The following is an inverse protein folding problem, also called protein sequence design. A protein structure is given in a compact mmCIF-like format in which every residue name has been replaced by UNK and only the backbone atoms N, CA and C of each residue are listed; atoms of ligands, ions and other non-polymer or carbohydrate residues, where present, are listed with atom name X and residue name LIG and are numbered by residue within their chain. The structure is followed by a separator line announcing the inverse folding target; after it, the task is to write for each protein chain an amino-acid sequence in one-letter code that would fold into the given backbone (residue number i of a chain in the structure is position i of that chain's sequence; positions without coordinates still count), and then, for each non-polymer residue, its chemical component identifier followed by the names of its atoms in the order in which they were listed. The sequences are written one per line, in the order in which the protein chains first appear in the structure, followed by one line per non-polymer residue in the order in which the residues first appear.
data_IF_693421979211
#
_entry.id   IF_693421979211
#
_cell.length_a   1.000
_cell.length_b   1.000
_cell.length_c   1.000
_cell.angle_alpha   90.00
_cell.angle_beta   90.00
_cell.angle_gamma   90.00
#
_symmetry.space_group_name_H-M   'P 1'
#
loop_
_entity.id
_entity.type
_entity.pdbx_description
1 polymer ?
#
# COMPACT_ATOMS: atom_id res chain seq x y z
N UNK A 1 -20.35 -11.93 -8.05
CA UNK A 1 -19.29 -11.55 -8.80
C UNK A 1 -18.18 -11.75 -8.70
N UNK A 2 -16.67 -13.25 -8.58
CA UNK A 2 -15.68 -13.21 -7.67
C UNK A 2 -15.41 -11.86 -7.22
N UNK A 3 -15.09 -11.15 -6.21
CA UNK A 3 -14.71 -9.92 -5.81
C UNK A 3 -13.21 -10.54 -5.30
N UNK A 4 -12.43 -9.66 -6.10
CA UNK A 4 -11.27 -9.99 -5.94
C UNK A 4 -10.68 -9.50 -4.50
N UNK A 5 -9.82 -10.34 -4.10
CA UNK A 5 -9.23 -10.75 -2.58
C UNK A 5 -7.67 -10.06 -2.47
N UNK A 6 -7.52 -9.93 -0.92
CA UNK A 6 -6.98 -9.20 -0.58
C UNK A 6 -5.89 -9.81 0.65
N UNK A 7 -4.64 -10.19 0.94
CA UNK A 7 -4.10 -10.33 2.44
C UNK A 7 -3.25 -9.55 2.58
N UNK A 8 -3.23 -9.28 4.02
CA UNK A 8 -1.95 -8.27 4.15
C UNK A 8 -1.11 -8.92 5.64
N UNK A 9 0.13 -8.93 5.22
CA UNK A 9 1.58 -9.73 5.99
C UNK A 9 1.93 -8.36 6.82
N UNK A 10 1.96 -8.09 8.00
CA UNK A 10 2.76 -7.36 8.74
C UNK A 10 4.09 -8.09 9.52
N UNK A 11 5.26 -7.20 8.97
CA UNK A 11 6.46 -7.50 10.02
C UNK A 11 6.89 -6.18 11.17
N UNK A 12 7.41 -7.26 11.72
CA UNK A 12 7.64 -6.25 13.42
C UNK A 12 7.12 -5.23 14.17
N UNK A 13 6.81 -3.84 14.08
CA UNK A 13 6.49 -3.03 15.23
C UNK A 13 4.99 -3.04 15.16
N UNK A 14 4.34 -2.74 16.36
CA UNK A 14 2.75 -1.86 17.01
C UNK A 14 2.42 -1.25 15.61
N UNK A 15 2.90 -0.36 15.29
CA UNK A 15 3.02 0.78 14.20
C UNK A 15 2.58 0.34 12.67
N UNK A 16 3.54 -1.08 12.75
CA UNK A 16 3.01 -1.69 11.19
C UNK A 16 2.05 -2.53 11.64
N UNK A 17 1.51 -2.85 12.30
CA UNK A 17 0.16 -3.44 12.64
C UNK A 17 -0.45 -2.72 12.38
N UNK A 18 -0.79 -0.99 13.47
CA UNK A 18 -2.32 -0.58 13.15
C UNK A 18 -1.66 0.34 11.75
N UNK A 19 -0.98 0.28 10.75
CA UNK A 19 -0.76 0.76 9.41
C UNK A 19 -1.20 0.14 8.44
N UNK A 20 -0.76 -1.78 8.87
CA UNK A 20 -1.60 -2.90 8.30
C UNK A 20 -3.34 -2.92 8.42
N UNK A 21 -3.87 -2.65 9.88
CA UNK A 21 -4.98 -2.60 9.76
C UNK A 21 -6.03 -1.22 8.40
N UNK A 22 -5.27 -0.32 9.18
CA UNK A 22 -5.57 0.66 8.30
C UNK A 22 -5.68 0.16 6.60
N UNK A 23 -5.07 -0.69 6.16
CA UNK A 23 -4.78 -0.67 4.70
C UNK A 23 -5.65 -1.97 4.35
N UNK A 24 -5.94 -2.94 5.31
CA UNK A 24 -6.80 -3.71 5.08
C UNK A 24 -8.37 -3.07 5.10
N UNK A 25 -8.94 -2.35 6.17
CA UNK A 25 -9.89 -1.34 6.02
C UNK A 25 -9.87 -1.03 4.74
N UNK A 26 -9.54 0.18 4.16
CA UNK A 26 -9.37 0.35 3.19
C UNK A 26 -9.60 -0.49 1.51
N UNK A 27 -8.76 -1.62 1.86
CA UNK A 27 -9.44 -2.35 0.92
C UNK A 27 -10.63 -3.23 0.70
N UNK A 28 -11.16 -3.20 2.58
CA UNK A 28 -12.38 -3.56 2.14
C UNK A 28 -13.57 -2.60 1.88
N UNK A 29 -13.62 -1.53 2.17
CA UNK A 29 -14.30 -0.15 1.51
C UNK A 29 -14.13 -0.11 -0.07
N UNK A 30 -12.87 -0.59 -0.37
CA UNK A 30 -13.03 -0.83 -2.12
C UNK A 30 -13.27 -2.02 -2.68
N UNK A 31 -14.28 -2.93 -1.60
CA UNK A 31 -15.03 -3.85 -2.01
C UNK A 31 -13.76 -4.89 -2.72
N UNK A 32 -12.79 -5.46 -1.90
CA UNK A 32 -11.92 -6.17 -2.34
C UNK A 32 -12.31 -7.48 -0.81
N UNK A 33 -12.19 -8.37 -1.10
CA UNK A 33 -12.56 -9.53 -0.03
C UNK A 33 -11.25 -9.87 0.67
N UNK A 34 -11.43 -10.29 2.00
CA UNK A 34 -10.39 -10.53 2.92
C UNK A 34 -10.30 -12.36 2.52
N UNK A 35 -9.14 -12.95 2.05
CA UNK A 35 -8.70 -14.21 1.62
C UNK A 35 -8.24 -15.04 2.47
N UNK A 36 -8.48 -15.81 3.26
CA UNK A 36 -8.10 -16.94 4.72
C UNK A 36 -6.64 -17.49 4.59
N UNK A 37 -6.34 -17.32 3.44
CA UNK A 37 -4.93 -17.80 3.13
C UNK A 37 -3.74 -16.70 1.88
N UNK A 38 -3.13 -16.44 1.96
CA UNK A 38 -2.71 -15.96 0.93
C UNK A 38 -2.27 -16.39 -0.23
N UNK A 39 -2.32 -17.49 -0.12
CA UNK A 39 -1.72 -18.18 -1.41
C UNK A 39 -3.20 -18.35 -2.51
N UNK A 40 -4.28 -17.83 -1.65
CA UNK A 40 -5.86 -17.37 -2.46
C UNK A 40 -5.80 -16.26 -3.04
N UNK A 41 -4.89 -15.60 -2.65
CA UNK A 41 -5.30 -14.02 -2.85
C UNK A 41 -4.45 -13.43 -4.41
N UNK A 42 -5.46 -12.55 -4.71
CA UNK A 42 -5.49 -11.62 -5.74
C UNK A 42 -3.99 -10.98 -5.80
N UNK A 43 -4.03 -10.25 -4.26
CA UNK A 43 -3.42 -9.38 -4.01
C UNK A 43 -2.85 -9.66 -2.94
N UNK A 44 -1.60 -9.59 -2.38
CA UNK A 44 -0.71 -10.27 -1.26
C UNK A 44 0.23 -8.45 -0.61
N UNK A 45 -0.21 -7.88 0.01
CA UNK A 45 0.49 -6.68 0.92
C UNK A 45 1.57 -7.12 1.83
N UNK A 46 3.04 -6.78 1.74
CA UNK A 46 3.91 -7.06 2.75
C UNK A 46 4.33 -5.75 3.59
N UNK A 47 4.07 -6.09 4.39
CA UNK A 47 3.89 -4.29 5.37
C UNK A 47 4.91 -4.58 6.47
N UNK A 48 5.79 -3.58 5.74
CA UNK A 48 7.59 -4.27 6.41
C UNK A 48 7.65 -3.02 7.06
N UNK A 49 8.58 -3.41 8.56
CA UNK A 49 9.27 -3.12 9.24
C UNK A 49 10.82 -2.56 9.09
N UNK A 50 11.89 -1.63 9.42
CA UNK A 50 13.06 -2.08 9.21
C UNK A 50 13.66 -1.64 10.30
N UNK A 51 13.15 -1.27 11.85
CA UNK A 51 13.96 -1.23 13.19
C UNK A 51 14.97 -2.11 13.19
N UNK A 52 14.61 -3.91 12.70
CA UNK A 52 16.44 -4.49 13.17
C UNK A 52 15.98 -5.13 11.81
N UNK A 53 17.79 -5.72 11.71
CA UNK A 53 17.72 -6.27 10.53
C UNK A 53 17.01 -8.05 9.77
N UNK A 54 16.93 -8.20 11.34
CA UNK A 54 16.09 -9.68 11.14
C UNK A 54 14.35 -8.94 10.50
N UNK A 55 14.03 -8.10 10.75
CA UNK A 55 12.48 -7.91 10.20
C UNK A 55 12.80 -7.71 8.44
N UNK A 56 13.80 -6.71 8.03
CA UNK A 56 13.94 -6.82 6.64
C UNK A 56 13.92 -8.40 6.09
N UNK A 57 15.01 -9.07 6.70
CA UNK A 57 15.00 -10.57 6.39
C UNK A 57 13.55 -11.34 6.28
N UNK A 58 13.52 -11.38 7.19
CA UNK A 58 11.41 -11.83 7.55
C UNK A 58 10.92 -11.87 6.45
N UNK A 59 10.44 -10.19 5.91
CA UNK A 59 10.28 -9.61 4.66
C UNK A 59 10.57 -10.62 3.48
N UNK A 60 11.96 -10.40 3.16
CA UNK A 60 12.59 -10.99 1.99
C UNK A 60 12.02 -12.29 1.80
N UNK A 61 12.39 -12.96 2.99
CA UNK A 61 11.68 -14.77 3.07
C UNK A 61 10.56 -14.83 3.04
N UNK A 62 9.71 -13.88 3.13
CA UNK A 62 8.28 -13.84 3.17
C UNK A 62 7.81 -13.45 1.35
N UNK A 63 8.18 -12.37 0.93
CA UNK A 63 8.15 -12.41 -0.33
C UNK A 63 8.33 -13.45 -1.36
N UNK A 64 9.50 -14.19 -1.41
CA UNK A 64 10.21 -15.51 -2.06
C UNK A 64 8.93 -16.21 -1.79
N UNK A 65 8.66 -16.51 -0.51
CA UNK A 65 7.89 -17.56 0.13
C UNK A 65 6.31 -17.36 -0.83
N UNK A 66 5.77 -15.92 -0.47
CA UNK A 66 4.57 -16.24 -1.53
C UNK A 66 4.25 -16.20 -2.98
N UNK A 67 5.17 -15.23 -3.59
CA UNK A 67 6.08 -15.88 -5.01
C UNK A 67 5.96 -16.97 -5.60
N UNK A 68 6.58 -17.71 -4.52
CA UNK A 68 6.79 -19.58 -5.12
C UNK A 68 5.45 -20.11 -4.92
N UNK A 69 4.53 -19.78 -3.77
CA UNK A 69 3.16 -20.13 -3.38
C UNK A 69 2.23 -20.05 -4.41
N UNK A 70 2.26 -18.99 -4.66
CA UNK A 70 1.38 -18.10 -5.45
C UNK A 70 1.99 -17.03 -6.45
N UNK A 71 2.34 -17.38 -7.42
CA UNK A 71 2.53 -16.92 -8.70
C UNK A 71 2.29 -15.47 -9.65
N UNK A 72 0.92 -15.86 -9.21
CA UNK A 72 0.26 -15.42 -10.45
C UNK A 72 -0.47 -13.34 -9.03
N UNK A 73 -0.04 -13.77 -7.79
CA UNK A 73 -0.24 -12.79 -6.61
C UNK A 73 0.19 -11.84 -7.25
N UNK A 74 -0.36 -10.09 -6.97
CA UNK A 74 -0.08 -9.13 -7.27
C UNK A 74 0.94 -8.94 -5.77
N UNK A 75 1.75 -8.97 -5.91
CA UNK A 75 2.87 -8.46 -4.40
C UNK A 75 2.95 -7.32 -3.94
N UNK A 76 2.62 -6.54 -3.60
CA UNK A 76 3.15 -5.30 -2.81
C UNK A 76 3.81 -5.31 -1.84
N UNK A 77 4.87 -4.84 -2.10
CA UNK A 77 6.00 -4.17 -0.42
C UNK A 77 5.46 -3.00 -0.31
N UNK A 78 5.08 -2.72 0.79
CA UNK A 78 5.01 -1.21 1.50
C UNK A 78 5.79 -1.03 3.59
N UNK A 79 5.70 -0.08 3.88
CA UNK A 79 6.15 -0.13 5.15
C UNK A 79 7.59 0.75 5.32
N UNK A 80 8.33 0.66 6.06
CA UNK A 80 9.40 1.45 6.72
C UNK A 80 10.86 1.12 6.02
N UNK A 81 10.60 -0.58 5.36
CA UNK A 81 11.71 -0.94 4.34
C UNK A 81 11.78 -0.45 3.56
N UNK A 82 10.58 -0.55 2.68
CA UNK A 82 10.05 0.24 1.39
C UNK A 82 10.56 1.28 1.57
N UNK A 83 10.58 2.37 2.47
CA UNK A 83 10.56 3.42 2.52
C UNK A 83 12.18 3.96 2.07
N UNK A 84 12.99 2.89 3.01
CA UNK A 84 14.90 2.64 2.94
C UNK A 84 15.03 2.55 2.28
N UNK A 85 14.98 1.83 1.91
CA UNK A 85 15.31 0.94 0.52
C UNK A 85 14.75 0.36 -0.64
N UNK A 86 13.92 1.17 -1.55
CA UNK A 86 13.16 0.80 -2.24
C UNK A 86 13.54 -0.01 -3.46
N UNK A 87 14.82 0.32 -3.96
CA UNK A 87 15.11 -0.36 -5.05
C UNK A 87 15.74 -1.86 -4.67
N UNK A 88 16.30 -2.18 -3.43
CA UNK A 88 16.39 -3.95 -3.26
C UNK A 88 15.42 -4.06 -3.19
N UNK A 89 14.38 -4.07 -2.57
CA UNK A 89 13.25 -4.62 -2.68
C UNK A 89 12.43 -4.86 -4.05
N UNK A 90 12.56 -3.62 -4.74
CA UNK A 90 12.03 -4.36 -6.38
C UNK A 90 12.72 -4.42 -7.25
N UNK A 91 14.21 -5.04 -6.86
CA UNK A 91 15.22 -6.28 -7.70
C UNK A 91 14.50 -7.62 -6.99
N UNK A 92 13.70 -8.16 -5.95
CA UNK A 92 13.30 -9.37 -5.63
C UNK A 92 12.09 -9.87 -6.49
N UNK A 93 12.62 -10.91 -7.19
CA UNK A 93 11.52 -11.79 -7.76
C UNK A 93 10.22 -11.52 -7.13
N UNK A 94 9.23 -11.66 -8.17
CA UNK A 94 7.67 -11.80 -7.74
C UNK A 94 7.30 -10.21 -7.60
N UNK A 95 7.94 -9.37 -6.79
CA UNK A 95 7.38 -8.16 -6.49
C UNK A 95 7.50 -7.71 -7.19
N UNK A 96 5.66 -6.87 -7.84
CA UNK A 96 4.79 -6.05 -8.38
C UNK A 96 5.29 -4.69 -8.43
N UNK A 97 5.09 -4.10 -7.03
CA UNK A 97 5.70 -2.74 -6.89
C UNK A 97 5.97 -2.52 -5.49
N UNK A 98 6.48 -1.80 -5.11
CA UNK A 98 7.08 -1.43 -3.87
C UNK A 98 6.55 0.07 -3.67
N UNK A 99 5.53 0.53 -2.63
CA UNK A 99 5.38 1.59 -1.98
C UNK A 99 5.78 2.58 -1.12
N UNK A 100 6.53 2.96 -0.74
CA UNK A 100 7.33 3.49 0.40
C UNK A 100 6.20 4.35 1.42
N UNK A 101 6.34 4.23 2.82
CA UNK A 101 5.38 5.28 3.37
C UNK A 101 4.97 6.36 3.31
N UNK A 102 5.84 7.21 2.30
CA UNK A 102 5.51 8.60 1.34
C UNK A 102 4.40 8.78 0.82
N UNK A 103 3.88 7.42 0.46
CA UNK A 103 2.73 6.29 -0.54
C UNK A 103 1.89 5.94 -0.42
N UNK A 104 1.60 5.11 0.93
CA UNK A 104 1.09 4.79 1.60
C UNK A 104 -0.62 4.99 1.67
N UNK A 105 -0.92 5.83 1.70
CA UNK A 105 -1.93 6.99 1.36
C UNK A 105 -2.94 6.65 0.15
N UNK A 106 -1.68 6.49 -1.11
CA UNK A 106 -2.39 6.25 -2.46
C UNK A 106 -2.02 4.60 -2.75
N UNK A 107 -2.05 3.89 -2.19
CA UNK A 107 -1.86 2.24 -2.09
C UNK A 107 -3.11 1.54 -2.72
N UNK A 108 -3.81 1.62 -1.85
CA UNK A 108 -5.27 0.84 -2.51
C UNK A 108 -5.64 1.35 -3.49
N UNK A 109 -6.13 2.49 -3.90
CA UNK A 109 -6.49 3.44 -5.30
C UNK A 109 -5.44 3.37 -6.34
N UNK A 110 -4.07 3.06 -6.33
CA UNK A 110 -3.31 2.52 -7.34
C UNK A 110 -3.23 1.19 -7.48
N UNK A 111 -3.30 0.19 -6.42
CA UNK A 111 -3.31 -1.23 -6.28
C UNK A 111 -4.85 -1.62 -7.52
N UNK A 112 -5.60 -0.45 -7.03
CA UNK A 112 -7.26 -1.02 -8.06
C UNK A 112 -7.08 -0.54 -9.39
N UNK A 113 -6.56 0.77 -9.45
CA UNK A 113 -6.57 1.39 -10.80
C UNK A 113 -5.31 0.64 -11.96
N UNK A 114 -4.57 0.15 -11.06
CA UNK A 114 -3.20 -0.62 -11.62
C UNK A 114 -3.36 -1.93 -12.22
N UNK A 115 -3.67 -2.45 -11.39
CA UNK A 115 -3.56 -4.16 -10.99
C UNK A 115 -4.52 -4.89 -11.16
N UNK A 116 -5.92 -4.34 -10.86
CA UNK A 116 -7.15 -4.95 -10.52
C UNK A 116 -8.33 -3.92 -11.83
N UNK A 117 -8.51 -3.12 -12.37
CA UNK A 117 -8.93 -2.16 -13.29
C UNK A 117 -9.11 -3.28 -14.80
N UNK A 118 -10.30 -3.83 -14.80
CA UNK A 118 -10.84 -4.48 -15.67
C UNK A 118 -10.25 -3.58 -16.67
N UNK A 119 -9.70 -3.98 -18.28
CA UNK A 119 -9.34 -3.72 -19.40
C UNK A 119 -10.69 -2.44 -19.89
N UNK A 120 -10.29 -1.68 -19.80
CA UNK A 120 -10.77 -0.23 -20.62
C UNK A 120 -11.40 -1.00 -21.62
N UNK A 121 -12.80 -1.30 -21.98
CA UNK A 121 -13.49 -1.39 -22.83
C UNK A 121 -12.73 -0.62 -24.27
N UNK A 122 -12.70 -1.19 -25.03
CA UNK A 122 -12.35 0.02 -26.32
C UNK A 122 -13.44 0.70 -26.52
N UNK A 123 -13.41 2.15 -26.59
CA UNK A 123 -14.19 3.04 -27.03
C UNK A 123 -15.10 2.48 -27.84
N UNK A 124 -16.34 2.91 -27.71
CA UNK A 124 -17.51 1.86 -28.84
C UNK A 124 -17.14 2.20 -30.28
N UNK A 125 -17.69 0.99 -31.04
CA UNK A 125 -17.03 0.97 -32.40
C UNK A 125 -18.28 2.21 -33.11
N UNK A 126 -17.06 3.20 -33.81
CA UNK A 126 -17.43 3.95 -34.33
C UNK A 126 -18.84 3.53 -35.26
N UNK A 127 -20.38 4.24 -35.25
CA UNK A 127 -21.30 3.40 -36.01
C UNK A 127 -21.47 4.86 -37.45
N UNK A 128 -21.59 4.04 -38.21
CA UNK A 128 -21.61 5.11 -39.44
C UNK A 128 -22.96 6.39 -39.28
N UNK A 129 -23.16 6.97 -38.64
CA UNK A 129 -24.31 7.94 -38.44
C UNK A 129 -24.51 9.26 -37.51
N UNK A 130 -23.62 9.16 -36.54
CA UNK A 130 -22.41 10.11 -35.83
C UNK A 130 -22.36 11.38 -36.12
N UNK A 131 -22.94 12.46 -36.20
CA UNK A 131 -22.80 13.93 -36.60
C UNK A 131 -21.71 14.73 -36.32
N UNK A 132 -20.80 14.96 -37.15
CA UNK A 132 -19.45 15.15 -36.98
C UNK A 132 -19.45 16.56 -36.37
N UNK A 133 -18.97 16.88 -34.93
CA UNK A 133 -19.10 18.17 -34.10
C UNK A 133 -17.33 18.64 -33.89
N UNK A 134 -17.02 19.35 -34.68
CA UNK A 134 -15.43 19.55 -35.04
C UNK A 134 -15.22 21.13 -33.70
N UNK A 135 -15.30 20.70 -32.48
CA UNK A 135 -14.49 21.74 -32.17
C UNK A 135 -13.68 21.16 -30.61
N UNK A 136 -12.45 20.39 -31.04
CA UNK A 136 -11.37 20.77 -29.67
C UNK A 136 -9.96 21.28 -29.90
N UNK A 137 -9.69 22.43 -29.64
CA UNK A 137 -8.69 23.18 -30.21
C UNK A 137 -7.39 22.84 -29.45
N UNK A 138 -7.17 21.65 -28.57
CA UNK A 138 -5.67 21.58 -28.09
C UNK A 138 -5.15 20.21 -28.86
N UNK A 139 -4.33 20.81 -30.11
CA UNK A 139 -3.28 20.11 -30.44
C UNK A 139 -2.21 20.72 -30.09
N UNK A 140 -1.34 20.16 -29.36
CA UNK A 140 -0.09 20.54 -29.00
C UNK A 140 0.71 20.42 -27.72
N UNK A 141 1.35 19.34 -27.26
CA UNK A 141 2.35 19.46 -25.89
C UNK A 141 2.16 17.82 -25.53
N UNK A 142 3.83 17.52 -26.51
CA UNK A 142 4.50 16.11 -26.04
C UNK A 142 3.06 14.78 -25.36
N UNK A 143 3.07 13.90 -26.15
CA UNK A 143 2.96 12.48 -26.08
C UNK A 143 4.14 11.90 -25.74
N UNK A 144 4.87 12.15 -24.63
CA UNK A 144 5.87 11.26 -23.78
C UNK A 144 5.54 10.31 -23.15
N UNK A 145 5.55 8.93 -24.09
CA UNK A 145 6.07 7.42 -23.70
C UNK A 145 5.19 6.74 -23.01
N UNK A 146 4.14 6.19 -23.55
CA UNK A 146 3.43 4.65 -23.16
C UNK A 146 4.53 3.50 -23.80
N UNK A 147 4.92 2.31 -23.17
CA UNK A 147 5.27 1.12 -23.50
C UNK A 147 6.89 0.96 -23.68
N UNK A 148 7.66 0.83 -22.94
CA UNK A 148 8.51 -0.41 -22.49
C UNK A 148 7.92 -0.88 -21.77
N UNK A 149 8.16 -2.70 -21.66
CA UNK A 149 8.02 -3.50 -20.28
C UNK A 149 9.15 -3.42 -19.62
N UNK A 150 9.16 -2.22 -18.45
CA UNK A 150 10.41 -2.36 -17.55
C UNK A 150 10.32 -3.92 -16.36
N UNK A 151 11.49 -4.41 -17.05
CA UNK A 151 12.09 -5.59 -16.11
C UNK A 151 12.19 -5.27 -15.24
N UNK A 152 11.47 -5.32 -13.86
CA UNK A 152 11.41 -4.70 -12.40
C UNK A 152 9.84 -3.89 -12.13
N UNK A 153 10.16 -4.22 -10.90
CA UNK A 153 9.08 -3.57 -9.75
C UNK A 153 8.64 -2.37 -9.79
N UNK A 154 7.43 -1.95 -9.79
CA UNK A 154 7.39 -0.01 -10.02
C UNK A 154 7.39 0.20 -8.70
N UNK A 155 8.15 1.75 -8.43
CA UNK A 155 8.69 1.90 -7.20
C UNK A 155 7.69 3.45 -6.97
N UNK A 156 6.99 3.72 -6.16
CA UNK A 156 6.59 4.43 -5.84
C UNK A 156 7.22 5.15 -4.09
N UNK A 157 8.38 6.02 -3.99
CA UNK A 157 8.66 6.17 -3.35
C UNK A 157 9.30 7.84 -3.30
N UNK A 158 9.14 8.60 -2.94
CA UNK A 158 9.63 10.32 -2.26
C UNK A 158 9.93 10.53 -0.92
N UNK A 159 10.33 11.80 -0.82
CA UNK A 159 10.56 12.47 0.27
C UNK A 159 9.45 12.11 1.21
N UNK A 160 9.69 11.43 2.17
CA UNK A 160 8.55 11.08 3.45
C UNK A 160 8.49 12.39 4.53
N UNK A 161 9.63 13.57 4.40
CA UNK A 161 9.02 14.56 4.88
C UNK A 161 8.25 15.99 4.45
N UNK A 162 7.72 15.27 3.51
CA UNK A 162 6.37 15.88 2.58
C UNK A 162 5.03 15.19 3.35
N UNK A 163 4.97 14.21 3.75
CA UNK A 163 3.38 13.52 3.72
C UNK A 163 3.09 13.91 5.25
N UNK A 164 2.29 14.62 5.33
CA UNK A 164 1.32 15.08 6.01
C UNK A 164 0.06 14.35 6.96
N UNK A 165 -0.18 13.19 6.23
CA UNK A 165 -1.31 12.62 6.49
C UNK A 165 -0.98 11.30 7.55
N UNK A 166 -1.72 11.56 8.72
CA UNK A 166 -1.66 10.09 9.67
C UNK A 166 -2.95 9.52 9.50
N UNK A 167 -2.70 8.20 8.74
CA UNK A 167 -3.77 7.25 8.61
C UNK A 167 -3.77 6.23 10.15
N UNK A 168 -4.48 6.46 10.93
CA UNK A 168 -4.84 5.45 11.61
C UNK A 168 -6.57 4.86 12.25
N UNK A 169 -6.39 3.78 11.88
CA UNK A 169 -7.68 3.00 12.48
C UNK A 169 -7.68 2.34 13.77
N UNK A 170 -8.48 2.42 14.78
CA UNK A 170 -8.82 1.28 15.78
C UNK A 170 -8.30 -0.06 15.04
N UNK A 171 -7.59 -1.09 15.36
CA UNK A 171 -7.09 -2.20 15.08
C UNK A 171 -8.36 -3.38 15.78
N UNK A 172 -9.80 -3.09 15.73
CA UNK A 172 -10.39 -4.25 16.11
C UNK A 172 -10.12 -5.70 15.84
N UNK A 173 -9.72 -5.93 14.71
CA UNK A 173 -9.62 -7.02 14.07
C UNK A 173 -9.05 -8.34 14.89
N UNK A 174 -10.42 -9.06 15.10
CA UNK A 174 -10.48 -10.61 15.63
C UNK A 174 -9.41 -11.92 15.03
N UNK A 175 -7.68 -11.09 15.11
CA UNK A 175 -6.62 -12.19 14.57
C UNK A 175 -6.08 -12.90 16.00
N UNK A 176 -7.11 -13.52 16.74
CA UNK A 176 -7.38 -14.08 18.17
C UNK A 176 -6.14 -13.25 19.18
N UNK A 177 -6.18 -11.50 19.18
CA UNK A 177 -5.55 -11.23 20.32
C UNK A 177 -6.41 -10.75 21.09
N UNK A 178 -5.96 -10.72 22.23
CA UNK A 178 -6.51 -10.11 23.43
C UNK A 178 -5.94 -8.75 23.64
N UNK A 179 -5.50 -7.72 22.77
CA UNK A 179 -5.47 -6.02 23.25
C UNK A 179 -5.32 -5.63 21.51
N UNK A 180 -5.88 -4.12 21.40
CA UNK A 180 -6.20 -3.70 20.18
C UNK A 180 -5.21 -3.24 20.40
N UNK A 181 -4.71 -2.41 18.78
CA UNK A 181 -3.34 -1.54 18.58
C UNK A 181 -4.28 -0.08 17.99
N UNK A 182 -4.04 1.06 18.63
CA UNK A 182 -4.54 2.40 18.33
C UNK A 182 -3.53 2.78 17.71
N UNK A 183 -2.90 3.77 16.77
CA UNK A 183 -1.69 4.72 16.56
C UNK A 183 -2.54 5.82 16.40
N UNK A 184 -2.32 6.60 17.72
CA UNK A 184 -2.24 7.92 18.25
C UNK A 184 -1.05 9.07 17.22
N UNK A 185 0.18 8.25 17.05
CA UNK A 185 1.41 9.23 16.66
C UNK A 185 1.77 8.39 15.86
N UNK A 186 2.66 9.17 14.45
CA UNK A 186 3.33 8.49 13.55
C UNK A 186 4.95 9.50 13.26
N UNK A 187 5.67 9.10 13.15
CA UNK A 187 6.67 9.80 13.00
C UNK A 187 7.09 10.26 13.98
N UNK A 188 8.99 10.92 14.10
CA UNK A 188 9.51 11.43 15.09
C UNK A 188 10.61 12.63 14.77
N UNK A 189 10.38 13.47 15.39
CA UNK A 189 10.96 15.09 15.32
C UNK A 189 12.34 14.95 15.85
N UNK A 190 12.79 14.27 16.70
CA UNK A 190 14.14 13.75 17.30
C UNK A 190 15.10 13.44 16.39
N UNK A 191 16.36 13.79 16.70
CA UNK A 191 17.56 13.32 15.83
C UNK A 191 18.98 12.21 16.37
N UNK A 192 17.94 11.16 17.25
CA UNK A 192 18.82 10.26 17.91
C UNK A 192 20.20 9.64 16.94
N UNK A 193 21.02 9.49 17.11
CA UNK A 193 22.24 8.77 16.21
C UNK A 193 21.96 7.68 15.45
N UNK A 194 21.47 6.77 16.20
CA UNK A 194 20.84 5.14 15.76
C UNK A 194 19.94 5.48 15.16
N UNK A 195 18.73 6.34 15.32
CA UNK A 195 17.12 5.74 14.65
C UNK A 195 17.25 6.05 13.31
N UNK A 196 16.26 5.22 12.62
CA UNK A 196 15.78 5.15 11.08
C UNK A 196 14.54 5.92 11.05
N UNK A 197 13.93 6.07 12.05
CA UNK A 197 12.38 6.66 12.19
C UNK A 197 12.32 8.14 11.57
N UNK A 198 12.95 9.13 11.78
CA UNK A 198 12.95 10.17 10.98
C UNK A 198 12.67 10.39 9.25
N UNK A 199 13.62 9.03 8.65
CA UNK A 199 14.09 9.02 7.82
C UNK A 199 12.82 7.81 6.78
N UNK A 200 11.98 7.32 7.91
CA UNK A 200 10.96 6.16 7.45
C UNK A 200 9.54 6.84 7.59
N UNK A 201 9.29 7.19 8.60
CA UNK A 201 8.22 7.98 9.02
C UNK A 201 7.65 9.41 9.30
N UNK A 202 8.79 9.95 9.19
CA UNK A 202 8.99 11.58 8.68
C UNK A 202 8.74 12.21 10.22
N UNK A 203 8.65 13.13 10.48
CA UNK A 203 8.34 14.13 11.03
C UNK A 203 7.28 13.58 12.05
N UNK A 204 7.19 14.08 13.58
CA UNK A 204 6.08 13.99 14.34
C UNK A 204 4.66 14.46 13.85
N UNK A 205 3.77 13.25 14.09
CA UNK A 205 2.25 13.73 13.75
C UNK A 205 1.57 12.79 14.18
N UNK A 206 0.78 13.54 15.18
CA UNK A 206 -0.39 12.85 16.07
C UNK A 206 -1.82 13.03 15.53
N UNK A 207 -2.22 12.16 15.99
CA UNK A 207 -3.77 12.08 15.72
C UNK A 207 -4.38 13.43 16.62
N UNK A 208 -5.53 14.23 16.14
CA UNK A 208 -6.57 15.08 16.95
C UNK A 208 -7.21 14.41 18.06
N UNK A 209 -6.97 15.22 19.11
CA UNK A 209 -7.57 14.32 20.70
C UNK A 209 -8.68 13.26 20.21
N UNK A 210 -10.01 14.17 19.53
CA UNK A 210 -11.57 14.13 19.66
C UNK A 210 -11.33 12.71 18.82
N UNK A 211 -10.18 12.74 16.88
CA UNK A 211 -10.71 11.41 16.65
C UNK A 211 -9.59 9.96 17.45
N UNK A 212 -8.95 10.42 18.62
CA UNK A 212 -8.17 9.56 19.35
C UNK A 212 -9.36 8.74 20.43
N UNK A 213 -10.31 9.73 20.70
CA UNK A 213 -11.38 9.18 21.38
C UNK A 213 -12.45 8.54 20.78
N UNK A 214 -12.62 8.99 20.17
CA UNK A 214 -13.83 8.13 19.16
C UNK A 214 -13.49 7.04 18.41
N UNK A 215 -12.11 6.65 17.69
CA UNK A 215 -11.47 5.60 18.16
C UNK A 215 -11.57 4.60 19.01
N UNK A 216 -11.14 4.91 20.53
CA UNK A 216 -11.26 4.34 21.57
C UNK A 216 -12.65 3.87 21.73
N UNK A 217 -13.60 4.75 21.68
CA UNK A 217 -15.18 4.41 22.00
C UNK A 217 -15.46 2.97 20.98
N UNK A 218 -15.16 3.18 19.67
CA UNK A 218 -15.01 1.97 19.13
C UNK A 218 -14.21 0.71 19.49
N UNK A 219 -13.45 0.83 20.05
CA UNK A 219 -12.80 -0.23 20.95
C UNK A 219 -13.79 -1.22 22.26
N UNK A 220 -14.74 -0.37 23.16
CA UNK A 220 -15.58 -0.35 23.98
C UNK A 220 -16.46 -1.41 24.03
N UNK A 221 -17.61 -1.27 22.51
CA UNK A 221 -18.46 -1.82 21.80
C UNK A 221 -18.22 -2.70 21.23
#
# INVERSE_FOLDING_TARGET
MPRETFNVINFGCRATQADGAALEQAFLNHRLGKAEAWKDSDVVVINTCTVTHSADAQARQMIRKVHRENPQAKIVVTGCYAQRAPQEIARIEGVTSVMGNSHKEHLVPIVMKKYLAEPELPAQPYLPGDTFQPENPLSGGELSRMNEPRSGADVFCSSIFESRTLRSIADISGGGRTRPVLKVQDGCSLRCSYCVIPYVRGNSRSLQEEEVLRQVELLLD
#
